data_IF_439568077106
#
_entry.id   IF_439568077106
#
_cell.length_a   1.000
_cell.length_b   1.000
_cell.length_c   1.000
_cell.angle_alpha   90.00
_cell.angle_beta   90.00
_cell.angle_gamma   90.00
#
_symmetry.space_group_name_H-M   'P 1'
#
loop_
_entity.id
_entity.type
_entity.pdbx_description
1 polymer ?
#
# COMPACT_ATOMS: atom_id res chain seq x y z
N UNK A 1 5.63 -18.08 -7.66
CA UNK A 1 6.26 -17.20 -7.01
C UNK A 1 6.92 -18.16 -5.58
N UNK A 2 8.04 -17.25 -5.09
CA UNK A 2 9.27 -17.73 -4.57
C UNK A 2 8.84 -16.40 -2.96
N UNK A 3 8.44 -17.36 -1.75
CA UNK A 3 7.70 -16.62 -0.43
C UNK A 3 9.10 -16.58 0.67
N UNK A 4 9.12 -15.23 1.13
CA UNK A 4 10.15 -15.25 2.09
C UNK A 4 9.25 -14.96 3.43
N UNK A 5 10.04 -15.38 5.05
CA UNK A 5 9.18 -14.76 6.47
C UNK A 5 9.44 -13.40 6.17
N UNK A 6 8.62 -12.35 6.24
CA UNK A 6 8.86 -10.96 7.28
C UNK A 6 8.08 -11.02 7.98
N UNK A 7 8.95 -11.14 9.56
CA UNK A 7 8.15 -11.27 10.86
C UNK A 7 7.02 -12.41 10.68
N UNK A 8 5.85 -12.45 11.11
CA UNK A 8 4.63 -13.31 10.98
C UNK A 8 4.33 -13.51 9.23
N UNK A 9 4.64 -12.31 8.89
CA UNK A 9 3.77 -12.54 6.87
C UNK A 9 4.85 -13.28 6.17
N UNK A 10 4.29 -14.38 5.57
CA UNK A 10 4.76 -14.91 3.93
C UNK A 10 3.91 -13.91 2.68
N UNK A 11 5.41 -13.18 2.60
CA UNK A 11 5.63 -12.39 1.39
C UNK A 11 6.38 -12.41 0.35
N UNK A 12 5.65 -12.53 -1.13
CA UNK A 12 6.79 -12.87 -2.06
C UNK A 12 7.36 -11.99 -2.04
N UNK A 13 8.62 -12.43 -2.49
CA UNK A 13 10.37 -11.81 -2.40
C UNK A 13 10.71 -10.63 -3.55
N UNK A 14 9.51 -10.34 -4.32
CA UNK A 14 9.75 -8.98 -5.55
C UNK A 14 7.93 -8.91 -4.66
N UNK A 15 7.65 -7.61 -4.68
CA UNK A 15 6.78 -6.66 -4.16
C UNK A 15 6.93 -5.23 -4.87
N UNK A 16 5.48 -4.52 -5.31
CA UNK A 16 4.73 -3.80 -5.48
C UNK A 16 5.29 -2.46 -4.97
N UNK A 17 6.29 -1.34 -5.74
CA UNK A 17 6.06 -0.36 -5.12
C UNK A 17 5.36 1.24 -5.75
N UNK A 18 4.99 1.65 -4.97
CA UNK A 18 3.35 2.67 -5.49
C UNK A 18 3.90 3.96 -5.81
N UNK A 19 5.80 4.50 -5.23
CA UNK A 19 5.90 5.89 -5.39
C UNK A 19 5.81 6.29 -7.13
N UNK A 20 5.48 7.41 -7.73
CA UNK A 20 4.84 8.11 -8.67
C UNK A 20 3.97 6.86 -9.19
N UNK A 21 4.14 5.96 -9.38
CA UNK A 21 3.42 5.05 -10.58
C UNK A 21 1.71 4.84 -10.05
N UNK A 22 1.22 5.35 -8.51
CA UNK A 22 0.01 5.31 -8.11
C UNK A 22 -0.34 6.61 -7.41
N UNK A 23 0.23 8.22 -7.61
CA UNK A 23 -0.36 8.79 -7.62
C UNK A 23 -0.94 9.51 -8.49
N UNK A 24 -2.41 9.02 -8.37
CA UNK A 24 -3.25 9.91 -9.92
C UNK A 24 -5.05 9.65 -8.75
N UNK A 25 -5.93 9.88 -8.76
CA UNK A 25 -7.36 9.93 -8.55
C UNK A 25 -8.53 10.05 -9.15
N UNK A 26 -8.14 10.20 -10.66
CA UNK A 26 -8.81 10.06 -11.93
C UNK A 26 -9.11 8.29 -12.46
N UNK A 27 -10.09 7.86 -12.56
CA UNK A 27 -10.77 7.13 -13.01
C UNK A 27 -9.79 6.35 -14.56
N UNK A 28 -9.61 7.21 -15.00
CA UNK A 28 -9.39 6.93 -16.61
C UNK A 28 -7.64 6.68 -16.01
N UNK A 29 -6.60 7.14 -15.00
CA UNK A 29 -5.48 6.50 -14.84
C UNK A 29 -5.42 5.68 -13.73
N UNK A 30 -6.92 5.38 -12.74
CA UNK A 30 -7.01 4.34 -12.21
C UNK A 30 -6.85 3.10 -12.86
N UNK A 31 -7.57 2.80 -14.17
CA UNK A 31 -7.52 1.85 -15.03
C UNK A 31 -6.59 1.11 -15.27
N UNK A 32 -5.43 1.63 -15.81
CA UNK A 32 -3.57 1.14 -15.47
C UNK A 32 -3.63 0.42 -14.37
N UNK A 33 -3.82 0.64 -13.24
CA UNK A 33 -3.39 0.20 -12.07
C UNK A 33 -3.73 -0.79 -11.39
N UNK A 34 -5.63 -1.25 -12.06
CA UNK A 34 -6.38 -2.09 -11.30
C UNK A 34 -5.64 -3.37 -12.49
N UNK A 35 -5.15 -2.59 -13.72
CA UNK A 35 -4.31 -3.84 -14.87
C UNK A 35 -3.56 -4.15 -14.10
N UNK A 36 -2.33 -3.66 -13.03
CA UNK A 36 -1.32 -3.87 -12.76
C UNK A 36 -1.58 -4.71 -11.28
N UNK A 37 -2.93 -4.37 -10.51
CA UNK A 37 -3.13 -5.15 -9.44
C UNK A 37 -3.30 -6.92 -10.04
N UNK A 38 -4.31 -6.68 -11.28
CA UNK A 38 -4.40 -7.97 -11.66
C UNK A 38 -3.36 -8.71 -12.31
N UNK A 39 -1.93 -8.63 -12.52
CA UNK A 39 -1.05 -9.16 -12.81
C UNK A 39 -0.91 -9.63 -11.73
N UNK A 40 -0.16 -8.66 -10.39
CA UNK A 40 -0.18 -8.75 -9.14
C UNK A 40 -0.44 -10.33 -8.97
N UNK A 41 -1.91 -10.40 -8.67
CA UNK A 41 -2.82 -11.40 -8.47
C UNK A 41 -2.49 -12.86 -9.03
N UNK A 42 -1.89 -12.74 -10.47
CA UNK A 42 -1.96 -13.76 -11.56
C UNK A 42 -0.69 -14.24 -11.53
N UNK A 43 0.42 -13.58 -11.21
CA UNK A 43 1.50 -13.74 -10.93
C UNK A 43 1.64 -14.19 -9.26
N UNK A 44 1.00 -14.07 -8.77
CA UNK A 44 0.94 -14.73 -6.54
C UNK A 44 2.09 -13.99 -6.57
N UNK A 45 1.99 -12.38 -6.48
CA UNK A 45 2.58 -11.38 -5.47
C UNK A 45 1.21 -11.11 -4.93
N UNK A 46 2.27 -10.88 -3.30
CA UNK A 46 0.77 -10.29 -2.48
C UNK A 46 1.75 -8.86 -1.59
N UNK A 47 3.12 -8.18 -1.74
CA UNK A 47 3.81 -7.62 -1.14
C UNK A 47 3.39 -6.42 -2.00
N UNK A 48 2.74 -5.07 -1.31
CA UNK A 48 2.46 -3.90 -1.83
C UNK A 48 2.91 -2.95 -0.93
N UNK A 49 4.12 -1.91 -1.27
CA UNK A 49 4.66 -1.06 -0.31
C UNK A 49 4.21 0.42 -0.96
N UNK A 50 3.93 1.10 -0.13
CA UNK A 50 3.30 2.54 -0.06
C UNK A 50 4.17 3.61 0.69
N UNK A 51 3.08 4.73 0.80
CA UNK A 51 3.92 6.03 2.04
C UNK A 51 2.71 6.68 2.16
N UNK A 52 2.77 7.49 3.29
CA UNK A 52 1.55 8.93 3.60
C UNK A 52 2.23 9.95 2.23
N UNK A 53 3.43 10.00 2.06
CA UNK A 53 4.01 10.90 1.64
C UNK A 53 4.43 10.79 -0.11
N UNK A 54 3.85 9.78 -0.95
CA UNK A 54 3.35 9.40 -1.92
C UNK A 54 1.85 9.60 -2.84
N UNK A 55 1.73 10.72 -2.55
CA UNK A 55 0.52 11.84 -2.73
C UNK A 55 -0.64 10.91 -2.63
N UNK A 56 -1.06 10.76 -3.95
CA UNK A 56 -2.57 9.40 -3.98
C UNK A 56 -2.17 8.31 -3.78
N UNK A 57 -0.91 7.77 -3.80
CA UNK A 57 -1.00 6.50 -3.64
C UNK A 57 -1.40 5.21 -2.83
N UNK A 58 -1.84 5.70 -1.75
CA UNK A 58 -2.31 4.96 -0.65
C UNK A 58 -3.54 5.05 -1.00
N UNK A 59 -4.42 5.92 -1.50
CA UNK A 59 -5.78 6.08 -1.86
C UNK A 59 -6.15 5.26 -3.52
N UNK A 60 -5.18 5.45 -4.30
CA UNK A 60 -5.43 4.42 -5.90
C UNK A 60 -4.90 3.29 -5.43
N UNK A 61 -4.10 2.64 -4.61
CA UNK A 61 -4.16 1.00 -4.11
C UNK A 61 -5.54 0.68 -3.40
N UNK A 62 -6.01 1.42 -2.47
CA UNK A 62 -7.32 1.09 -1.64
C UNK A 62 -8.35 1.15 -2.51
N UNK A 63 -8.87 1.95 -3.70
CA UNK A 63 -9.47 1.92 -4.72
C UNK A 63 -9.16 0.76 -6.08
N UNK A 64 -8.30 0.42 -6.12
CA UNK A 64 -7.74 -0.87 -6.75
C UNK A 64 -8.27 -2.12 -6.62
N UNK A 65 -7.87 -2.55 -5.08
CA UNK A 65 -7.58 -3.58 -4.49
C UNK A 65 -8.84 -3.89 -3.55
N UNK A 66 -10.43 -2.48 -3.85
CA UNK A 66 -11.42 -3.28 -3.51
C UNK A 66 -12.00 -4.38 -3.85
N UNK A 67 -12.55 -5.49 -2.77
CA UNK A 67 -13.22 -6.58 -2.87
C UNK A 67 -12.01 -7.61 -2.69
N UNK A 68 -10.59 -7.39 -2.73
CA UNK A 68 -9.72 -8.07 -2.87
C UNK A 68 -8.39 -7.71 -1.69
N UNK A 69 -8.83 -7.06 -0.96
CA UNK A 69 -7.41 -6.55 0.13
C UNK A 69 -6.88 -8.23 1.03
N UNK A 70 -7.56 -8.73 0.98
CA UNK A 70 -7.18 -10.14 1.88
C UNK A 70 -5.68 -10.58 1.16
N UNK A 71 -5.86 -10.32 -0.46
CA UNK A 71 -4.76 -11.23 -1.70
C UNK A 71 -3.42 -10.77 -1.14
N UNK A 72 -3.44 -9.15 -0.69
CA UNK A 72 -2.71 -8.48 -0.47
C UNK A 72 -2.02 -8.24 1.24
N UNK A 73 -0.39 -8.05 1.65
CA UNK A 73 0.34 -7.53 2.21
C UNK A 73 0.24 -6.47 2.44
N UNK A 74 0.04 -4.83 2.72
CA UNK A 74 0.20 -3.88 2.67
C UNK A 74 1.05 -3.13 3.65
N UNK A 75 2.05 -2.68 2.92
CA UNK A 75 3.22 -1.86 3.89
C UNK A 75 3.18 -0.52 3.57
N UNK A 76 3.00 0.43 4.63
CA UNK A 76 3.34 1.83 4.24
C UNK A 76 4.44 2.70 5.38
N UNK A 77 4.15 3.84 5.47
CA UNK A 77 5.61 4.73 6.22
C UNK A 77 5.07 5.83 6.95
N UNK A 78 5.51 5.94 8.07
CA UNK A 78 5.08 7.04 8.84
C UNK A 78 6.18 8.19 8.84
N UNK A 79 6.12 9.22 8.69
CA UNK A 79 7.22 10.36 8.59
C UNK A 79 7.69 10.83 9.67
N UNK A 80 9.05 10.56 10.28
CA UNK A 80 9.22 11.02 11.46
C UNK A 80 8.57 13.08 11.62
N UNK A 81 8.22 13.01 12.44
CA UNK A 81 7.52 14.45 12.57
C UNK A 81 7.94 15.25 13.75
N UNK A 82 8.38 16.30 14.72
CA UNK A 82 8.87 17.28 16.03
C UNK A 82 7.05 17.32 16.44
N UNK A 83 6.11 17.24 16.09
CA UNK A 83 5.11 17.53 16.29
C UNK A 83 4.34 16.40 17.16
N UNK A 84 3.80 16.81 17.95
CA UNK A 84 3.05 15.58 19.00
C UNK A 84 1.78 15.16 18.33
N UNK A 85 1.75 13.47 17.77
CA UNK A 85 -0.18 13.46 17.38
C UNK A 85 0.54 13.36 15.97
N UNK A 86 1.28 13.75 15.00
CA UNK A 86 1.36 13.82 13.59
C UNK A 86 1.53 12.38 13.67
N UNK A 87 2.10 11.46 13.92
CA UNK A 87 2.44 10.03 13.71
C UNK A 87 1.20 9.70 13.68
N UNK A 88 0.23 9.75 14.47
CA UNK A 88 -1.27 8.99 15.23
C UNK A 88 -2.40 9.70 13.60
N UNK A 89 -1.64 11.00 13.34
CA UNK A 89 -2.83 11.53 12.48
C UNK A 89 -2.68 10.92 10.59
N UNK A 90 -1.22 10.69 10.58
CA UNK A 90 -0.43 10.22 9.34
C UNK A 90 -1.16 8.60 9.46
N UNK A 91 -1.00 8.07 10.80
CA UNK A 91 -1.64 6.53 10.53
C UNK A 91 -3.04 6.23 9.93
N UNK A 92 -3.66 7.42 10.91
CA UNK A 92 -5.12 7.43 10.54
C UNK A 92 -6.00 8.02 9.14
N UNK A 93 -4.87 8.66 8.15
CA UNK A 93 -4.97 8.57 7.11
C UNK A 93 -5.01 7.73 6.44
N UNK A 94 -3.57 7.18 6.53
CA UNK A 94 -3.18 5.93 5.84
C UNK A 94 -4.44 4.78 6.21
N UNK A 95 -5.35 4.81 6.92
CA UNK A 95 -6.13 3.93 6.88
C UNK A 95 -7.46 4.38 6.11
N UNK A 96 -7.63 5.32 6.12
CA UNK A 96 -8.96 6.23 5.71
C UNK A 96 -8.76 5.66 3.81
N UNK A 97 -7.21 6.17 3.42
CA UNK A 97 -6.34 6.17 2.26
C UNK A 97 -7.16 4.82 1.75
N UNK A 98 -6.07 3.54 2.61
CA UNK A 98 -6.32 2.48 2.42
C UNK A 98 -7.89 1.53 1.66
N UNK A 99 -8.55 2.57 2.45
CA UNK A 99 -9.83 2.03 3.01
C UNK A 99 -10.16 0.62 3.54
N UNK A 100 -9.21 0.34 4.88
CA UNK A 100 -9.04 -0.86 5.33
C UNK A 100 -9.16 -0.80 7.00
N UNK A 101 -9.30 -1.58 7.94
CA UNK A 101 -9.54 -1.59 9.00
C UNK A 101 -7.95 -2.13 9.48
N UNK A 102 -7.17 -2.65 8.75
CA UNK A 102 -5.99 -3.57 9.37
C UNK A 102 -4.77 -2.92 8.12
N UNK A 103 -3.45 -2.86 8.45
CA UNK A 103 -2.51 -2.69 7.09
C UNK A 103 -1.06 -3.50 8.20
N UNK A 104 -0.65 -4.18 7.09
CA UNK A 104 0.38 -5.58 7.62
C UNK A 104 1.43 -4.84 8.36
N UNK A 105 2.03 -4.02 7.71
CA UNK A 105 3.42 -2.50 7.95
C UNK A 105 3.27 -1.76 8.12
N UNK A 106 3.97 -1.39 9.60
CA UNK A 106 4.10 0.54 9.11
C UNK A 106 5.65 0.25 9.45
N UNK A 107 6.32 0.99 8.31
CA UNK A 107 7.93 1.61 8.83
C UNK A 107 7.54 2.89 9.10
N UNK A 108 9.03 3.29 10.02
CA UNK A 108 9.39 5.04 10.28
C UNK A 108 10.43 5.45 8.84
N UNK A 109 9.43 6.35 8.25
CA UNK A 109 9.98 7.16 7.57
C UNK A 109 10.77 8.46 7.63
N UNK A 110 12.19 8.58 8.04
CA UNK A 110 13.41 9.45 8.18
C UNK A 110 13.39 10.25 6.98
#
# INVERSE_FOLDING_TARGET
>A
MEYRKLGNLDVSVIGLGTLRAFDVTEDADLAPRRHIIDNLLIEDINFIDSAAMYGAAEKAVGLTIEGRRESFHLATKVRVNPERGAGENQISESFANFNTDFIDLFQVQT
#
